data_IF_265950187360
#
_entry.id   IF_265950187360
#
_cell.length_a   1.000
_cell.length_b   1.000
_cell.length_c   1.000
_cell.angle_alpha   90.00
_cell.angle_beta   90.00
_cell.angle_gamma   90.00
#
_symmetry.space_group_name_H-M   'P 1'
#
loop_
_entity.id
_entity.type
_entity.pdbx_description
1 polymer ?
#
# COMPACT_ATOMS: atom_id res chain seq x y z
N UNK A 1 -9.41 12.01 -7.90
CA UNK A 1 -8.82 12.31 -7.40
C UNK A 1 -7.00 12.45 -7.59
N UNK A 2 -6.54 13.23 -6.74
CA UNK A 2 -5.04 13.97 -6.83
C UNK A 2 -3.95 13.11 -5.87
N UNK A 3 -3.76 11.76 -6.48
CA UNK A 3 -2.90 11.11 -5.39
C UNK A 3 -1.30 11.81 -5.64
N UNK A 4 -0.77 12.02 -3.84
CA UNK A 4 1.01 12.18 -4.66
C UNK A 4 1.59 11.25 -5.01
N UNK A 5 2.89 11.51 -5.24
CA UNK A 5 3.51 10.48 -5.93
C UNK A 5 4.38 9.21 -5.22
N UNK A 6 4.32 9.46 -4.06
CA UNK A 6 4.29 8.51 -3.13
C UNK A 6 3.30 7.10 -2.79
N UNK A 7 2.07 8.11 -2.82
CA UNK A 7 0.99 7.56 -2.49
C UNK A 7 0.75 6.63 -4.02
N UNK A 8 0.61 6.99 -5.24
CA UNK A 8 0.85 6.12 -6.42
C UNK A 8 1.91 5.04 -6.28
N UNK A 9 3.07 5.16 -5.72
CA UNK A 9 4.28 4.51 -5.39
C UNK A 9 3.40 3.22 -4.38
N UNK A 10 3.36 3.30 -3.07
CA UNK A 10 2.55 2.49 -2.64
C UNK A 10 1.75 1.68 -3.06
N UNK A 11 0.77 2.52 -3.59
CA UNK A 11 -0.60 1.84 -4.28
C UNK A 11 -0.04 0.73 -5.59
N UNK A 12 0.71 1.13 -5.77
CA UNK A 12 1.46 0.33 -7.18
C UNK A 12 2.15 -0.80 -6.68
N UNK A 13 2.57 -0.47 -5.32
CA UNK A 13 3.29 -1.84 -4.94
C UNK A 13 2.63 -3.13 -4.20
N UNK A 14 1.29 -2.42 -3.39
CA UNK A 14 0.17 -3.33 -2.74
C UNK A 14 0.12 -4.16 -4.16
N UNK A 15 -0.31 -5.20 -3.60
CA UNK A 15 -1.30 -6.26 -4.14
C UNK A 15 -2.66 -6.35 -3.74
N UNK A 16 -3.45 -7.57 -4.39
CA UNK A 16 -4.43 -7.92 -3.92
C UNK A 16 -4.72 -9.29 -2.57
N UNK A 17 -3.63 -9.44 -2.63
CA UNK A 17 -2.65 -10.37 -1.28
C UNK A 17 -2.77 -9.55 -0.09
N UNK A 18 -3.20 -10.25 1.32
CA UNK A 18 -2.55 -9.56 2.18
C UNK A 18 -0.89 -9.12 2.40
N UNK A 19 -0.22 -7.74 2.70
CA UNK A 19 0.73 -7.57 2.97
C UNK A 19 1.34 -6.82 4.05
N UNK A 20 2.21 -7.10 4.74
CA UNK A 20 2.84 -6.56 5.68
C UNK A 20 3.33 -4.96 5.56
N UNK A 21 3.74 -3.88 6.00
CA UNK A 21 4.88 -2.85 5.79
C UNK A 21 5.95 -3.06 4.94
N UNK A 22 6.22 -4.23 5.61
CA UNK A 22 7.88 -4.72 5.35
C UNK A 22 7.93 -5.48 4.02
N UNK A 23 7.11 -6.14 3.51
CA UNK A 23 6.78 -7.02 2.66
C UNK A 23 6.73 -5.76 1.52
N UNK A 24 5.58 -5.02 1.62
CA UNK A 24 5.24 -3.81 0.39
C UNK A 24 6.66 -2.74 0.22
N UNK A 25 7.43 -2.59 1.58
CA UNK A 25 8.26 -1.88 1.64
C UNK A 25 9.68 -2.34 0.64
N UNK A 26 9.72 -3.80 0.68
CA UNK A 26 10.64 -5.06 -0.07
C UNK A 26 9.95 -5.08 -1.49
N UNK A 27 9.17 -4.52 -2.02
CA UNK A 27 8.73 -4.57 -3.55
C UNK A 27 9.08 -2.62 -3.77
N UNK A 28 9.54 -1.96 -3.24
CA UNK A 28 9.85 -0.81 -3.56
C UNK A 28 11.59 -0.63 -3.39
N UNK A 29 11.77 0.15 -4.37
CA UNK A 29 13.03 1.01 -4.17
C UNK A 29 14.10 0.62 -3.05
N UNK A 30 15.43 0.43 -2.73
CA UNK A 30 15.90 0.88 -1.55
C UNK A 30 15.89 2.19 -1.43
N UNK A 31 16.19 2.40 0.01
CA UNK A 31 15.73 3.40 0.55
C UNK A 31 14.56 4.57 0.33
N UNK A 32 13.53 3.56 -0.71
CA UNK A 32 12.05 4.80 -0.34
C UNK A 32 11.44 5.36 0.44
N UNK A 33 11.84 4.76 1.74
CA UNK A 33 11.33 5.85 3.18
C UNK A 33 11.59 4.72 4.46
N UNK A 34 11.36 5.61 5.17
CA UNK A 34 10.94 4.75 6.88
C UNK A 34 9.69 3.66 6.78
N UNK A 35 9.90 2.90 7.87
CA UNK A 35 8.32 1.98 7.99
C UNK A 35 6.90 3.10 8.72
N UNK A 36 7.44 4.19 9.33
CA UNK A 36 6.40 4.69 9.84
C UNK A 36 5.70 5.66 8.66
N UNK A 37 6.53 6.49 7.27
CA UNK A 37 6.57 6.86 6.16
C UNK A 37 5.51 6.01 5.59
N UNK A 38 5.64 4.90 5.27
CA UNK A 38 4.86 3.84 4.91
C UNK A 38 3.49 3.45 5.72
N UNK A 39 3.41 3.25 6.90
CA UNK A 39 2.68 2.89 7.57
C UNK A 39 1.53 4.10 7.47
N UNK A 40 1.81 5.30 7.57
CA UNK A 40 1.27 6.55 7.07
C UNK A 40 0.65 6.39 6.00
N UNK A 41 1.02 6.27 4.84
CA UNK A 41 0.81 6.63 3.11
C UNK A 41 -0.52 5.49 3.52
N UNK A 42 0.16 3.66 3.76
CA UNK A 42 -1.28 3.22 3.62
C UNK A 42 -2.24 3.49 4.36
N UNK A 43 -2.49 4.04 5.53
CA UNK A 43 -3.46 4.10 6.03
C UNK A 43 -4.77 5.88 5.37
N UNK A 44 -3.77 6.37 4.55
CA UNK A 44 -4.19 7.24 3.71
C UNK A 44 -4.95 6.91 2.88
N UNK A 45 -4.26 5.77 2.45
CA UNK A 45 -4.85 4.83 0.89
C UNK A 45 -5.98 4.19 1.36
N UNK A 46 -6.05 3.67 2.89
CA UNK A 46 -7.61 3.29 3.12
C UNK A 46 -8.03 4.22 3.21
N UNK A 47 -7.79 5.66 3.98
CA UNK A 47 -9.03 6.33 3.62
C UNK A 47 -9.59 6.99 2.80
N UNK A 48 -8.89 6.87 1.61
CA UNK A 48 -9.18 6.97 -0.30
C UNK A 48 -9.97 5.87 -0.58
N UNK A 49 -10.15 4.94 0.04
CA UNK A 49 -10.71 3.52 -0.52
C UNK A 49 -10.37 2.73 -1.06
N UNK A 50 -8.86 2.78 -1.07
CA UNK A 50 -7.63 2.57 -2.48
C UNK A 50 -7.03 1.21 -1.34
N UNK A 51 -6.88 1.07 -0.49
CA UNK A 51 -6.57 0.18 0.47
C UNK A 51 -7.31 -0.42 1.45
N UNK A 52 -7.19 -1.52 1.22
CA UNK A 52 -8.19 -2.52 2.98
C UNK A 52 -6.95 -2.99 3.90
N UNK A 53 -7.27 -2.89 5.15
CA UNK A 53 -6.72 -3.65 6.56
C UNK A 53 -7.79 -4.43 7.12
N UNK A 54 -7.59 -5.34 7.28
CA UNK A 54 -8.00 -6.34 8.44
C UNK A 54 -7.97 -5.79 9.78
N UNK A 55 -9.12 -4.95 10.86
CA UNK A 55 -8.68 -4.48 11.85
C UNK A 55 -7.91 -5.37 13.49
N UNK A 56 -8.83 -6.49 12.92
CA UNK A 56 -8.27 -7.79 13.33
C UNK A 56 -6.82 -8.31 13.54
N UNK A 57 -6.08 -8.47 12.00
CA UNK A 57 -4.72 -8.07 12.34
C UNK A 57 -4.13 -7.13 11.86
N UNK A 58 -3.92 -6.64 12.85
CA UNK A 58 -2.88 -5.13 12.83
C UNK A 58 -1.58 -5.78 12.01
N UNK A 59 -1.40 -4.46 10.87
CA UNK A 59 -0.44 -4.65 9.96
C UNK A 59 -0.21 -5.32 8.82
N UNK A 60 -1.88 -5.50 8.79
CA UNK A 60 -1.97 -6.30 6.90
C UNK A 60 -2.58 -5.82 6.01
N UNK A 61 -2.13 -5.24 4.78
CA UNK A 61 -2.64 -4.49 3.74
C UNK A 61 -2.73 -4.66 2.85
N UNK A 62 -4.02 -4.72 1.69
CA UNK A 62 -4.36 -5.31 0.26
C UNK A 62 -4.86 -4.13 -0.27
N UNK A 63 -4.71 -3.86 -2.17
CA UNK A 63 -5.65 -3.27 -2.93
C UNK A 63 -7.58 -3.95 -2.49
N UNK A 64 -7.93 -2.84 -2.61
CA UNK A 64 -9.18 -2.60 -3.40
C UNK A 64 -9.64 -3.18 -4.46
N UNK A 65 -10.54 -4.05 -4.73
CA UNK A 65 -10.93 -4.48 -6.04
C UNK A 65 -10.93 -3.38 -6.87
N UNK A 66 -11.04 -1.65 -6.26
CA UNK A 66 -11.70 -0.89 -7.04
C UNK A 66 -9.59 -0.16 -7.80
N UNK A 67 -8.75 -0.73 -6.62
CA UNK A 67 -7.73 -0.24 -7.20
C UNK A 67 -6.99 -0.31 -8.47
N UNK A 68 -6.08 0.25 -9.19
CA UNK A 68 -5.34 -0.28 -10.57
C UNK A 68 -4.69 -1.16 -10.15
N UNK A 69 -5.00 -2.45 -11.04
CA UNK A 69 -4.54 -3.91 -10.70
C UNK A 69 -3.01 -4.00 -10.86
N UNK A 70 -2.03 -4.06 -10.03
CA UNK A 70 -0.82 -4.22 -10.49
C UNK A 70 -0.47 -4.84 -11.95
N UNK A 71 0.97 -4.47 -12.70
CA UNK A 71 0.78 -5.49 -13.98
C UNK A 71 1.24 -6.76 -13.54
N UNK A 72 0.51 -7.59 -14.32
CA UNK A 72 1.24 -9.06 -14.19
C UNK A 72 2.09 -9.02 -14.85
N UNK A 73 3.70 -9.06 -14.30
CA UNK A 73 4.72 -9.85 -15.07
C UNK A 73 4.64 -11.15 -15.37
#
# INVERSE_FOLDING_TARGET
>A
MNLTSDQQTVLRALTTEWQSPIQVSESLPEGWGDLSSMNQLLKELIGLKLAQTIPVVIGLYRLTADGPLPPKM
#
